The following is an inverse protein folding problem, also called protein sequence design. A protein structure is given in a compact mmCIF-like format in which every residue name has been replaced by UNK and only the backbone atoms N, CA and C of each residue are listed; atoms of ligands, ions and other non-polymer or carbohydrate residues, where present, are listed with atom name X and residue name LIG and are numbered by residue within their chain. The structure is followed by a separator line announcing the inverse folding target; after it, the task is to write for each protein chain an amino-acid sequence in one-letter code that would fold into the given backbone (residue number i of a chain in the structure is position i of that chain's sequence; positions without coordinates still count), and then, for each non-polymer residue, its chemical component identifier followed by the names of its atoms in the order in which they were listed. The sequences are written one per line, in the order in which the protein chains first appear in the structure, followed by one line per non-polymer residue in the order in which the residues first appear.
data_IF_483428301215
#
_entry.id   IF_483428301215
#
_cell.length_a   1.000
_cell.length_b   1.000
_cell.length_c   1.000
_cell.angle_alpha   90.00
_cell.angle_beta   90.00
_cell.angle_gamma   90.00
#
_symmetry.space_group_name_H-M   'P 1'
#
loop_
_entity.id
_entity.type
_entity.pdbx_description
1 polymer ?
#
# COMPACT_ATOMS: atom_id res chain seq x y z
N UNK A 1 -5.13 3.62 -11.12
CA UNK A 1 -5.91 3.23 -10.33
C UNK A 1 -7.21 2.40 -10.86
N UNK A 2 -8.11 3.23 -11.05
CA UNK A 2 -9.08 2.64 -11.51
C UNK A 2 -9.44 1.91 -13.21
N UNK A 3 -8.63 1.91 -13.35
CA UNK A 3 -8.40 1.33 -15.17
C UNK A 3 -7.78 -0.36 -14.49
N UNK A 4 -6.79 0.23 -13.44
CA UNK A 4 -6.55 -1.03 -13.08
C UNK A 4 -7.26 -2.11 -11.87
N UNK A 5 -8.44 -1.74 -11.46
CA UNK A 5 -9.39 -2.13 -10.77
C UNK A 5 -9.01 -1.84 -9.19
N UNK A 6 -8.34 -1.34 -8.88
CA UNK A 6 -7.34 -0.57 -7.65
C UNK A 6 -8.87 0.47 -6.37
N UNK A 7 -9.56 0.86 -7.83
CA UNK A 7 -10.46 2.21 -6.87
C UNK A 7 -10.01 3.38 -6.90
N UNK A 8 -10.60 4.02 -6.37
CA UNK A 8 -9.99 5.62 -6.35
C UNK A 8 -9.47 5.91 -5.06
N UNK A 9 -9.50 5.29 -3.84
CA UNK A 9 -8.89 4.68 -2.53
C UNK A 9 -7.97 4.65 -3.09
N UNK A 10 -7.30 4.07 -3.76
CA UNK A 10 -5.81 3.49 -3.81
C UNK A 10 -4.88 4.22 -3.09
N UNK A 11 -4.74 5.56 -3.52
CA UNK A 11 -3.84 6.30 -2.91
C UNK A 11 -4.03 6.59 -1.46
N UNK A 12 -4.69 6.82 -0.97
CA UNK A 12 -4.92 6.41 0.39
C UNK A 12 -4.39 5.53 1.60
N UNK A 13 -3.58 4.07 0.87
CA UNK A 13 -3.53 3.59 1.13
C UNK A 13 -1.78 3.05 1.00
N UNK A 14 -1.22 4.26 0.03
CA UNK A 14 0.14 4.75 -0.08
C UNK A 14 0.97 4.82 1.00
N UNK A 15 1.48 4.58 1.50
CA UNK A 15 2.18 5.10 2.62
C UNK A 15 3.32 6.34 2.03
N UNK A 16 3.75 7.47 2.71
CA UNK A 16 4.88 8.46 2.30
C UNK A 16 5.47 8.41 3.34
N UNK A 17 6.51 10.17 3.23
CA UNK A 17 7.32 10.24 3.99
C UNK A 17 6.54 10.71 5.73
N UNK A 18 5.16 11.29 5.46
CA UNK A 18 4.31 11.30 6.98
C UNK A 18 4.20 10.15 7.58
N UNK A 19 4.17 9.13 7.28
CA UNK A 19 4.10 7.54 7.72
C UNK A 19 5.70 7.09 7.87
N UNK A 20 6.34 6.63 7.30
CA UNK A 20 7.79 6.36 7.15
C UNK A 20 8.22 6.56 6.42
N UNK A 21 9.80 5.81 6.54
CA UNK A 21 11.01 6.25 5.48
C UNK A 21 11.52 5.24 5.61
N UNK A 22 11.21 3.81 6.16
CA UNK A 22 11.53 2.20 5.96
C UNK A 22 10.38 1.24 5.85
N UNK A 23 11.08 0.20 5.36
CA UNK A 23 9.95 -0.73 5.13
C UNK A 23 9.17 -1.31 6.65
N UNK A 24 10.30 -1.25 7.78
CA UNK A 24 9.75 -1.67 8.93
C UNK A 24 8.40 -0.69 9.59
N UNK A 25 8.56 0.77 9.29
CA UNK A 25 8.16 1.75 9.83
C UNK A 25 6.26 1.57 9.08
N UNK A 26 6.67 1.57 7.47
CA UNK A 26 5.54 1.90 7.00
C UNK A 26 4.57 0.52 6.45
N UNK A 27 4.83 -0.78 7.18
CA UNK A 27 4.07 -1.93 6.75
C UNK A 27 2.95 -1.70 7.99
N UNK A 28 2.98 -1.75 8.82
CA UNK A 28 1.42 -1.54 10.08
C UNK A 28 0.54 -0.80 9.20
N UNK A 29 0.58 0.31 8.57
CA UNK A 29 -0.03 0.95 8.02
C UNK A 29 -0.17 0.53 6.88
N UNK A 30 0.57 -0.35 6.00
CA UNK A 30 -0.01 -1.22 4.85
C UNK A 30 -0.81 -2.31 5.18
N UNK A 31 -0.69 -2.85 6.42
CA UNK A 31 -1.38 -3.70 6.84
C UNK A 31 -3.13 -3.51 7.39
N UNK A 32 -3.08 -2.09 8.00
CA UNK A 32 -4.25 -0.98 8.47
C UNK A 32 -5.03 -0.96 7.10
N UNK A 33 -4.80 -0.45 6.56
CA UNK A 33 -5.19 -0.11 4.86
C UNK A 33 -5.59 -0.84 3.69
N UNK A 34 -5.34 -2.38 3.98
CA UNK A 34 -5.34 -3.52 2.98
C UNK A 34 -4.47 -3.39 1.97
N UNK A 35 -3.57 -2.98 1.64
CA UNK A 35 -2.83 -2.31 0.47
C UNK A 35 -2.77 -3.65 -0.42
N UNK A 36 -3.20 -3.71 -1.54
CA UNK A 36 -3.17 -4.70 -2.53
C UNK A 36 -2.60 -5.64 -2.79
N UNK A 37 -0.96 -5.17 -2.57
CA UNK A 37 0.51 -5.41 -2.87
C UNK A 37 0.79 -6.72 -1.77
N UNK A 38 0.60 -6.40 -0.50
CA UNK A 38 0.87 -7.17 0.27
C UNK A 38 -0.02 -9.00 0.43
N UNK A 39 -1.14 -9.19 -0.86
CA UNK A 39 -1.92 -10.13 -1.40
C UNK A 39 -1.18 -10.85 -2.40
N UNK A 40 -0.59 -9.78 -3.34
CA UNK A 40 -0.07 -10.32 -4.97
C UNK A 40 1.26 -11.20 -4.55
N UNK A 41 0.64 -11.93 -6.12
CA UNK A 41 2.02 -12.55 -6.20
C UNK A 41 3.56 -11.82 -5.89
N UNK A 42 4.31 -12.64 -5.41
CA UNK A 42 5.43 -11.61 -4.95
C UNK A 42 6.08 -10.98 -6.49
N UNK A 43 7.06 -10.31 -6.11
CA UNK A 43 7.89 -9.57 -7.26
C UNK A 43 9.35 -10.03 -6.96
N UNK A 44 9.30 -10.89 -7.62
CA UNK A 44 10.68 -11.54 -7.72
C UNK A 44 11.76 -11.70 -8.54
#
# INVERSE_FOLDING_TARGET
AEESGLGRDFVDKIADETVGVTGEEILPFLEEKGHPALTMPPLL
#
